data_IF_626725815345
#
_entry.id   IF_626725815345
#
_cell.length_a   1.000
_cell.length_b   1.000
_cell.length_c   1.000
_cell.angle_alpha   90.00
_cell.angle_beta   90.00
_cell.angle_gamma   90.00
#
_symmetry.space_group_name_H-M   'P 1'
#
loop_
_entity.id
_entity.type
_entity.pdbx_description
1 polymer ?
#
# COMPACT_ATOMS: atom_id res chain seq x y z
N UNK A 1 39.47 -29.80 20.62
CA UNK A 1 38.73 -28.15 20.55
C UNK A 1 37.92 -28.52 19.34
N UNK A 2 36.88 -29.19 18.97
CA UNK A 2 35.71 -29.53 17.46
C UNK A 2 34.95 -28.05 17.79
N UNK A 3 35.09 -27.75 16.72
CA UNK A 3 34.58 -26.62 16.10
C UNK A 3 33.54 -26.45 16.26
N UNK A 4 32.72 -25.50 17.53
CA UNK A 4 31.42 -24.77 17.86
C UNK A 4 31.26 -24.10 16.81
N UNK A 5 32.15 -23.37 15.83
CA UNK A 5 31.70 -22.73 14.90
C UNK A 5 30.96 -23.19 13.54
N UNK A 6 31.28 -24.17 13.28
CA UNK A 6 30.96 -25.58 12.70
C UNK A 6 28.97 -25.89 12.49
N UNK A 7 29.41 -25.78 13.29
CA UNK A 7 27.50 -26.21 14.10
C UNK A 7 26.70 -24.97 14.12
N UNK A 8 27.33 -24.24 14.18
CA UNK A 8 26.46 -22.79 14.03
C UNK A 8 25.86 -22.06 12.80
N UNK A 9 26.81 -22.94 11.85
CA UNK A 9 26.85 -22.36 10.40
C UNK A 9 25.92 -23.26 9.36
N UNK A 10 25.78 -24.78 10.00
CA UNK A 10 25.38 -25.48 8.94
C UNK A 10 23.67 -25.72 9.92
N UNK A 11 23.80 -24.70 11.25
CA UNK A 11 22.09 -24.56 11.53
C UNK A 11 21.61 -23.60 10.77
N UNK A 12 21.93 -22.51 10.68
CA UNK A 12 21.06 -21.24 9.78
C UNK A 12 21.17 -21.72 8.59
N UNK A 13 21.85 -22.56 7.55
CA UNK A 13 21.42 -23.31 6.67
C UNK A 13 20.33 -23.95 6.01
N UNK A 14 19.34 -24.20 7.24
CA UNK A 14 18.34 -25.33 7.09
C UNK A 14 17.16 -24.77 7.89
N UNK A 15 16.85 -23.64 8.19
CA UNK A 15 15.90 -22.74 8.86
C UNK A 15 15.12 -21.95 7.33
N UNK A 16 14.02 -23.26 7.46
CA UNK A 16 13.00 -22.24 6.11
C UNK A 16 12.59 -20.81 6.91
N UNK A 17 12.93 -20.31 5.75
CA UNK A 17 12.53 -18.61 5.81
C UNK A 17 11.24 -18.43 6.44
N UNK A 18 10.20 -18.90 6.09
CA UNK A 18 9.06 -19.18 6.60
C UNK A 18 8.42 -20.45 7.77
N UNK A 19 8.27 -20.43 8.70
CA UNK A 19 7.78 -21.78 9.31
C UNK A 19 6.27 -22.25 8.43
N UNK A 20 6.19 -23.58 8.20
CA UNK A 20 5.28 -24.45 7.19
C UNK A 20 3.93 -23.96 7.63
N UNK A 21 3.11 -23.54 9.22
CA UNK A 21 2.16 -22.80 9.74
C UNK A 21 1.72 -21.45 8.69
N UNK A 22 2.85 -20.82 8.57
CA UNK A 22 2.55 -19.18 7.81
C UNK A 22 2.96 -19.39 6.84
N UNK A 23 2.89 -20.19 5.53
CA UNK A 23 3.44 -20.31 4.93
C UNK A 23 2.49 -19.80 3.56
N UNK A 24 1.06 -19.97 3.97
CA UNK A 24 0.21 -19.41 3.45
C UNK A 24 -0.46 -18.03 3.56
N UNK A 25 0.08 -17.60 4.60
CA UNK A 25 -0.40 -16.29 4.74
C UNK A 25 0.35 -15.71 4.60
N UNK A 26 1.71 -15.97 4.54
CA UNK A 26 2.74 -15.06 3.84
C UNK A 26 2.67 -15.22 2.59
N UNK A 27 1.97 -15.99 1.66
CA UNK A 27 2.22 -15.98 0.36
C UNK A 27 0.90 -15.48 -0.23
N UNK A 28 -0.66 -15.45 0.88
CA UNK A 28 -1.38 -14.40 0.63
C UNK A 28 -0.71 -12.43 0.75
N UNK A 29 -0.17 -12.46 1.81
CA UNK A 29 0.67 -11.16 2.05
C UNK A 29 1.40 -10.70 0.57
N UNK A 30 2.36 -11.34 0.31
CA UNK A 30 2.92 -11.34 -1.27
C UNK A 30 2.17 -10.93 -2.40
N UNK A 31 1.30 -11.84 -2.43
CA UNK A 31 0.30 -11.20 -3.31
C UNK A 31 -0.53 -10.18 -3.15
N UNK A 32 -0.81 -9.58 -2.47
CA UNK A 32 -1.24 -8.72 -1.78
C UNK A 32 -0.34 -7.19 -2.14
N UNK A 33 0.95 -7.57 -2.23
CA UNK A 33 1.47 -6.55 -2.31
C UNK A 33 2.01 -6.91 -3.51
N UNK A 34 2.09 -7.64 -4.33
CA UNK A 34 2.22 -7.33 -5.70
C UNK A 34 0.71 -6.99 -6.79
N UNK A 35 -0.30 -7.28 -6.03
CA UNK A 35 -1.54 -6.43 -6.56
C UNK A 35 -1.01 -4.88 -6.22
N UNK A 36 -0.88 -4.09 -5.32
CA UNK A 36 -0.77 -3.01 -4.72
C UNK A 36 0.43 -2.56 -5.46
N UNK A 37 1.97 -2.68 -5.80
CA UNK A 37 2.09 -2.85 -7.02
C UNK A 37 1.82 -2.32 -8.46
N UNK A 38 1.01 -3.06 -8.65
CA UNK A 38 0.18 -3.13 -10.05
C UNK A 38 -0.60 -2.05 -9.99
N UNK A 39 -1.38 -1.79 -9.10
CA UNK A 39 -2.91 -1.11 -8.50
C UNK A 39 -1.86 0.36 -8.84
N UNK A 40 -0.65 0.48 -8.00
CA UNK A 40 -0.17 1.48 -7.89
C UNK A 40 0.89 2.38 -9.22
N UNK A 41 0.95 1.07 -9.86
CA UNK A 41 1.29 1.77 -11.47
C UNK A 41 0.25 1.97 -12.34
N UNK A 42 -0.83 1.04 -12.49
CA UNK A 42 -1.98 1.78 -13.56
C UNK A 42 -2.47 2.85 -12.40
N UNK A 43 -2.03 3.68 -11.17
CA UNK A 43 -2.19 4.51 -10.88
C UNK A 43 -1.92 5.89 -11.63
N UNK A 44 -0.23 5.77 -11.72
CA UNK A 44 0.55 6.70 -11.97
C UNK A 44 0.30 6.79 -14.19
N UNK A 45 -0.18 5.95 -14.25
CA UNK A 45 -0.79 5.69 -15.50
C UNK A 45 -1.57 6.57 -15.84
N UNK A 46 -2.64 6.35 -15.18
CA UNK A 46 -4.47 7.13 -15.51
C UNK A 46 -4.13 8.43 -15.12
N UNK A 47 -3.36 8.78 -14.21
CA UNK A 47 -2.98 10.10 -13.99
C UNK A 47 -2.71 10.96 -15.21
N UNK A 48 -1.82 10.92 -15.77
CA UNK A 48 -1.65 11.35 -17.13
C UNK A 48 -2.73 11.13 -18.02
N UNK A 49 -3.29 10.16 -18.82
CA UNK A 49 -4.64 9.70 -19.09
C UNK A 49 -5.67 10.80 -18.96
N UNK A 50 -5.79 10.46 -18.23
CA UNK A 50 -6.95 11.88 -17.65
C UNK A 50 -6.93 12.94 -17.84
N UNK A 51 -5.42 13.45 -17.43
CA UNK A 51 -4.89 15.09 -17.99
C UNK A 51 -4.87 15.14 -19.46
N UNK A 52 -4.88 14.35 -20.13
CA UNK A 52 -5.17 13.93 -21.73
C UNK A 52 -6.61 14.37 -22.14
N UNK A 53 -7.75 12.97 -21.30
CA UNK A 53 -9.34 13.21 -21.73
C UNK A 53 -9.68 14.93 -21.04
N UNK A 54 -9.18 15.50 -20.30
CA UNK A 54 -9.75 16.48 -19.75
C UNK A 54 -9.19 17.82 -20.41
N UNK A 55 -8.14 18.23 -20.93
CA UNK A 55 -7.31 19.02 -21.84
C UNK A 55 -6.76 19.51 -20.67
N UNK A 56 -5.79 19.15 -20.00
CA UNK A 56 -5.50 19.70 -18.94
C UNK A 56 -4.56 20.41 -18.92
N UNK A 57 -3.89 21.79 -18.39
CA UNK A 57 -2.82 22.15 -18.78
C UNK A 57 -2.07 21.82 -17.97
N UNK A 58 -0.33 21.97 -18.46
CA UNK A 58 0.73 21.47 -17.09
C UNK A 58 0.38 21.50 -15.80
N UNK A 59 0.02 22.81 -15.33
CA UNK A 59 -0.21 23.37 -14.23
C UNK A 59 -1.34 22.22 -13.05
N UNK A 60 -2.27 22.10 -14.08
CA UNK A 60 -3.26 21.12 -13.82
C UNK A 60 -2.93 19.63 -13.08
N UNK A 61 -2.25 19.14 -14.03
CA UNK A 61 -1.53 17.83 -14.63
C UNK A 61 -0.66 17.86 -12.86
N UNK A 62 0.30 18.65 -12.50
CA UNK A 62 0.64 18.99 -11.14
C UNK A 62 -0.09 19.01 -10.03
N UNK A 63 -1.33 19.56 -10.14
CA UNK A 63 -1.89 19.88 -9.10
C UNK A 63 -2.78 17.99 -8.75
N UNK A 64 -2.82 16.99 -9.81
CA UNK A 64 -3.15 16.33 -9.20
C UNK A 64 -1.58 14.89 -8.76
N UNK A 65 -0.87 15.40 -9.03
CA UNK A 65 0.20 14.19 -8.17
C UNK A 65 0.43 15.09 -6.80
N UNK A 66 0.18 16.85 -6.85
CA UNK A 66 0.69 17.53 -5.16
C UNK A 66 -1.40 16.60 -4.67
N UNK A 67 -2.53 16.41 -4.81
CA UNK A 67 -3.28 16.00 -4.31
C UNK A 67 -3.23 14.79 -3.85
N UNK A 68 -2.40 13.30 -4.82
CA UNK A 68 -2.04 12.13 -4.37
C UNK A 68 -0.84 11.92 -3.24
N UNK A 69 0.47 12.87 -3.59
CA UNK A 69 1.10 12.69 -2.37
C UNK A 69 0.71 13.64 -1.45
N UNK A 70 0.26 14.43 -1.59
CA UNK A 70 -0.43 15.08 -0.11
C UNK A 70 -0.86 14.38 0.82
N UNK A 71 -2.05 13.73 0.22
CA UNK A 71 -3.09 12.43 0.70
C UNK A 71 -1.66 11.45 1.41
N UNK A 72 -1.10 11.09 0.68
CA UNK A 72 0.01 10.33 1.42
C UNK A 72 0.71 10.83 3.21
N UNK A 73 1.31 11.79 2.68
CA UNK A 73 1.66 12.35 3.96
C UNK A 73 0.52 12.99 4.83
N UNK A 74 -0.47 13.47 4.64
CA UNK A 74 -1.20 13.57 5.41
C UNK A 74 -2.08 12.63 6.37
N UNK A 75 -2.21 11.40 5.59
CA UNK A 75 -2.93 10.28 5.80
C UNK A 75 -1.77 9.08 6.74
N UNK A 76 -0.51 8.92 6.54
CA UNK A 76 -0.05 8.14 6.84
C UNK A 76 0.22 8.18 8.73
N UNK A 77 0.23 9.59 8.95
CA UNK A 77 0.17 9.68 10.29
C UNK A 77 -1.17 8.98 10.98
N UNK A 78 -2.51 9.42 10.55
CA UNK A 78 -3.62 8.98 11.11
C UNK A 78 -3.68 7.22 11.10
N UNK A 79 -3.23 6.95 9.98
CA UNK A 79 -2.90 5.44 9.45
C UNK A 79 -2.37 4.81 10.86
N UNK A 80 -0.76 5.36 11.12
CA UNK A 80 -0.49 4.72 12.09
C UNK A 80 -0.55 4.33 13.71
N UNK A 81 -1.53 5.86 13.65
CA UNK A 81 -2.26 5.81 14.99
C UNK A 81 -3.53 4.92 14.93
N UNK A 82 -4.08 4.73 13.94
CA UNK A 82 -5.26 3.37 13.74
C UNK A 82 -4.72 2.51 13.67
N UNK A 83 -3.68 2.03 13.48
CA UNK A 83 -2.99 0.57 13.50
C UNK A 83 -2.46 0.54 15.19
N UNK A 84 -2.11 0.96 15.66
CA UNK A 84 -1.43 1.00 16.78
C UNK A 84 -2.64 0.95 18.10
N UNK A 85 -4.15 1.76 17.67
CA UNK A 85 -5.15 1.97 18.13
C UNK A 85 -6.03 0.72 18.76
N UNK A 86 -6.06 -0.09 17.21
CA UNK A 86 -7.41 -0.57 16.63
C UNK A 86 -6.41 -2.33 16.38
N UNK A 87 -6.01 -2.57 15.19
CA UNK A 87 -5.43 -3.41 14.81
C UNK A 87 -5.00 -3.72 13.22
N UNK A 88 -3.99 -4.24 12.84
CA UNK A 88 -3.67 -4.76 11.69
C UNK A 88 -4.57 -4.78 10.47
N UNK A 89 -5.69 -5.77 10.83
CA UNK A 89 -6.63 -6.14 10.37
C UNK A 89 -7.33 -4.99 9.89
N UNK A 90 -8.04 -4.17 10.57
CA UNK A 90 -8.90 -3.15 11.03
C UNK A 90 -8.37 -1.77 10.10
N UNK A 91 -6.99 -1.67 9.82
CA UNK A 91 -6.39 -0.77 9.12
C UNK A 91 -6.28 -1.09 7.51
N UNK A 92 -6.28 -2.71 7.29
CA UNK A 92 -6.85 -2.98 6.05
C UNK A 92 -7.68 -3.08 5.52
N UNK A 93 -8.87 -3.38 6.45
CA UNK A 93 -10.31 -2.78 5.55
C UNK A 93 -10.46 -1.41 5.50
N UNK A 94 -10.42 -0.57 6.29
CA UNK A 94 -10.54 0.99 6.08
C UNK A 94 -9.90 1.37 5.25
N UNK A 95 -8.45 0.96 4.89
CA UNK A 95 -7.53 1.22 3.24
C UNK A 95 -8.12 0.80 1.94
N UNK A 96 -8.80 -0.71 2.16
CA UNK A 96 -9.67 -0.86 1.08
C UNK A 96 -11.10 -0.17 1.13
N UNK A 97 -11.52 0.15 2.02
CA UNK A 97 -12.86 0.62 1.69
C UNK A 97 -12.88 2.42 1.34
N UNK A 98 -11.68 2.85 1.68
CA UNK A 98 -11.38 4.50 1.52
C UNK A 98 -10.93 4.37 -0.28
N UNK A 99 -10.03 2.95 -0.60
CA UNK A 99 -9.91 2.96 -2.05
C UNK A 99 -10.62 2.66 -3.15
N UNK A 100 -12.02 1.98 -2.63
CA UNK A 100 -12.90 1.28 -3.17
C UNK A 100 -13.62 3.22 -3.29
N UNK A 101 -13.73 3.62 -2.34
CA UNK A 101 -14.86 4.63 -2.70
C UNK A 101 -14.02 6.09 -3.67
N UNK A 102 -12.51 5.97 -3.16
CA UNK A 102 -12.03 6.38 -4.10
C UNK A 102 -11.96 6.56 -5.40
N UNK A 103 -12.21 5.14 -5.67
CA UNK A 103 -12.10 4.58 -7.26
C UNK A 103 -13.55 5.10 -7.99
N UNK A 104 -14.42 4.18 -6.70
CA UNK A 104 -15.77 4.64 -7.29
C UNK A 104 -16.18 6.21 -7.58
N UNK A 105 -15.47 7.02 -7.29
CA UNK A 105 -15.54 8.49 -7.34
C UNK A 105 -14.74 9.60 -8.95
N UNK A 106 -14.38 8.14 -9.05
CA UNK A 106 -14.19 8.46 -10.79
C UNK A 106 -14.89 8.51 -11.91
N UNK A 107 -16.04 7.78 -11.27
CA UNK A 107 -17.09 7.49 -12.83
C UNK A 107 -17.83 8.88 -12.40
N UNK A 108 -18.17 9.63 -10.91
CA UNK A 108 -18.98 10.37 -11.46
C UNK A 108 -18.50 12.08 -11.78
N UNK A 109 -16.66 12.10 -11.65
CA UNK A 109 -15.84 13.08 -11.97
C UNK A 109 -15.97 13.01 -13.53
N UNK A 110 -15.58 11.57 -13.85
CA UNK A 110 -15.71 11.49 -15.40
C UNK A 110 -17.00 11.90 -16.54
N UNK A 111 -18.24 11.49 -15.37
CA UNK A 111 -19.33 11.76 -15.85
C UNK A 111 -19.86 13.38 -16.71
N UNK A 112 -19.45 13.49 -14.96
CA UNK A 112 -19.55 15.34 -14.49
C UNK A 112 -18.27 16.33 -15.75
N UNK A 113 -17.31 16.14 -15.87
CA UNK A 113 -16.27 16.70 -16.43
C UNK A 113 -15.86 17.67 -15.36
N UNK A 114 -16.05 17.26 -14.08
CA UNK A 114 -15.23 17.70 -13.13
C UNK A 114 -13.89 17.26 -12.24
N UNK A 115 -13.50 18.70 -12.58
CA UNK A 115 -11.49 19.13 -12.78
C UNK A 115 -11.45 18.78 -10.63
N UNK A 116 -12.43 19.29 -9.94
CA UNK A 116 -12.45 19.38 -8.24
C UNK A 116 -12.70 17.99 -7.70
N UNK A 117 -13.74 17.45 -8.26
CA UNK A 117 -14.33 16.20 -8.15
C UNK A 117 -13.18 14.67 -8.36
N UNK A 118 -12.66 15.44 -9.52
CA UNK A 118 -11.86 14.57 -10.00
C UNK A 118 -10.31 14.20 -8.79
N UNK A 119 -9.79 15.43 -8.61
CA UNK A 119 -9.07 15.78 -7.23
C UNK A 119 -9.33 15.50 -6.27
N UNK A 120 -10.17 15.40 -5.88
CA UNK A 120 -11.05 14.94 -4.40
C UNK A 120 -11.02 13.19 -4.59
N UNK A 121 -10.99 12.62 -5.51
CA UNK A 121 -11.46 11.10 -6.00
C UNK A 121 -9.78 10.69 -5.51
N UNK A 122 -8.81 11.38 -6.37
CA UNK A 122 -7.08 10.79 -6.63
C UNK A 122 -6.85 10.85 -4.98
N UNK A 123 -7.67 12.15 -3.96
CA UNK A 123 -7.15 12.16 -2.84
C UNK A 123 -7.01 11.19 -1.61
N UNK A 124 -8.84 10.66 -2.07
CA UNK A 124 -9.84 9.82 -0.91
C UNK A 124 -9.01 8.43 -1.86
N UNK A 125 -8.83 7.50 -2.82
CA UNK A 125 -8.11 6.58 -3.42
C UNK A 125 -6.77 6.97 -2.21
N UNK A 126 -6.01 7.87 -2.93
CA UNK A 126 -4.28 7.84 -2.53
C UNK A 126 -4.01 7.44 -0.99
N UNK A 127 -4.97 8.09 -0.04
CA UNK A 127 -5.72 7.71 1.01
C UNK A 127 -5.50 6.74 1.51
N UNK A 128 -6.33 5.72 0.87
CA UNK A 128 -6.67 4.15 0.94
C UNK A 128 -5.70 3.39 0.99
N UNK A 129 -4.80 3.77 0.17
CA UNK A 129 -3.01 3.22 -0.26
C UNK A 129 -2.39 3.49 0.54
N UNK A 130 -2.63 4.59 0.94
CA UNK A 130 -1.51 5.02 1.96
C UNK A 130 -1.60 4.29 3.34
N UNK A 131 -2.92 4.02 4.14
CA UNK A 131 -3.46 3.29 4.66
C UNK A 131 -3.11 1.79 4.98
N UNK A 132 -3.14 1.45 3.47
CA UNK A 132 -2.76 -0.08 3.01
C UNK A 132 -1.17 -0.29 3.31
N UNK A 133 -0.18 0.58 2.94
CA UNK A 133 1.00 0.75 2.97
C UNK A 133 1.92 0.52 4.02
N UNK A 134 0.86 1.66 5.23
CA UNK A 134 1.90 1.72 6.40
C UNK A 134 0.82 0.50 7.52
N UNK A 135 0.17 -0.30 7.10
CA UNK A 135 -0.28 -1.66 7.61
C UNK A 135 0.26 -3.10 7.19
N UNK A 136 0.28 -2.43 5.82
CA UNK A 136 0.97 -4.09 5.42
C UNK A 136 2.30 -4.08 5.91
N UNK A 137 3.59 -3.32 5.24
CA UNK A 137 4.44 -3.55 5.79
C UNK A 137 4.85 -4.07 7.34
N UNK A 138 4.71 -3.21 8.54
CA UNK A 138 4.82 -3.79 9.49
C UNK A 138 3.85 -5.09 9.97
N UNK A 139 2.77 -5.62 8.99
CA UNK A 139 2.01 -6.73 9.44
C UNK A 139 2.88 -7.88 8.78
N UNK A 140 3.57 -7.61 7.49
CA UNK A 140 4.70 -8.83 6.80
C UNK A 140 5.41 -8.66 7.96
N UNK A 141 6.76 -7.84 8.32
CA UNK A 141 7.30 -8.38 9.56
C UNK A 141 7.24 -9.11 10.31
N UNK A 142 5.88 -8.83 11.00
CA UNK A 142 5.31 -9.48 12.32
C UNK A 142 5.25 -10.61 12.24
N UNK A 143 5.01 -11.04 10.93
CA UNK A 143 4.48 -12.48 10.35
C UNK A 143 5.93 -13.59 9.84
N UNK A 144 7.17 -12.59 10.12
CA UNK A 144 8.15 -13.71 9.90
C UNK A 144 8.94 -13.96 10.98
N UNK A 145 9.66 -15.02 11.41
CA UNK A 145 10.29 -15.06 12.27
C UNK A 145 11.52 -14.19 12.82
N UNK A 146 11.51 -13.65 14.30
CA UNK A 146 12.17 -12.43 14.69
C UNK A 146 13.98 -12.61 13.90
N UNK A 147 14.52 -14.07 13.80
CA UNK A 147 15.49 -14.44 13.37
C UNK A 147 15.84 -14.14 12.06
N UNK A 148 14.74 -13.82 10.82
CA UNK A 148 15.07 -13.66 9.68
C UNK A 148 14.30 -12.32 8.96
N UNK A 149 14.13 -11.55 9.93
CA UNK A 149 13.16 -10.40 9.75
C UNK A 149 14.14 -8.84 10.28
N UNK A 150 15.78 -9.44 10.07
CA UNK A 150 16.83 -8.12 9.76
C UNK A 150 17.38 -7.76 8.91
#
# INVERSE_FOLDING_TARGET
MENISDNKKDRNSKLPIVPKQYRVHFIMLISCFVLWGLLNNMTDNLVPAFGRIFMLEAANASMTQVAFYGSYAVLALPAAILIKKYSYRTGVLVGLGLYIIGAMGYIPAAMLQNFNLFLLSVFVLAGGLSILETTCNPYVISLGDEETSV
#
